data_IF_062449065264
#
_entry.id   IF_062449065264
#
_cell.length_a   1.000
_cell.length_b   1.000
_cell.length_c   1.000
_cell.angle_alpha   90.00
_cell.angle_beta   90.00
_cell.angle_gamma   90.00
#
_symmetry.space_group_name_H-M   'P 1'
#
loop_
_entity.id
_entity.type
_entity.pdbx_description
1 polymer ?
#
# COMPACT_ATOMS: atom_id res chain seq x y z
N UNK A 1 -21.00 14.58 -50.56
CA UNK A 1 -20.62 14.12 -49.11
C UNK A 1 -19.54 14.17 -48.53
N UNK A 2 -18.57 15.12 -47.91
CA UNK A 2 -17.23 15.01 -47.66
C UNK A 2 -17.40 14.76 -46.36
N UNK A 3 -17.11 13.11 -46.05
CA UNK A 3 -16.77 12.41 -45.09
C UNK A 3 -15.19 13.49 -44.32
N UNK A 4 -16.08 14.48 -43.09
CA UNK A 4 -15.33 14.95 -42.25
C UNK A 4 -14.53 13.75 -41.14
N UNK A 5 -13.60 13.37 -41.71
CA UNK A 5 -12.42 12.74 -40.60
C UNK A 5 -12.33 13.90 -40.06
N UNK A 6 -12.93 13.67 -38.71
CA UNK A 6 -12.67 14.02 -37.10
C UNK A 6 -11.24 13.44 -37.15
N UNK A 7 -10.06 14.08 -37.01
CA UNK A 7 -9.02 13.53 -36.84
C UNK A 7 -8.95 12.80 -35.47
N UNK A 8 -8.65 11.61 -35.52
CA UNK A 8 -8.71 11.29 -33.61
C UNK A 8 -7.90 12.13 -32.98
N UNK A 9 -8.51 12.70 -31.84
CA UNK A 9 -7.22 13.79 -31.07
C UNK A 9 -6.09 12.35 -30.62
N UNK A 10 -4.64 12.91 -30.99
CA UNK A 10 -3.62 12.66 -31.11
C UNK A 10 -3.27 11.36 -29.61
N UNK A 11 -3.31 10.34 -29.51
CA UNK A 11 -3.90 9.74 -28.03
C UNK A 11 -1.94 9.62 -27.76
N UNK A 12 -1.37 9.79 -26.76
CA UNK A 12 -0.02 10.17 -26.20
C UNK A 12 0.49 8.52 -26.02
N UNK A 13 0.83 7.83 -26.97
CA UNK A 13 1.79 6.33 -27.05
C UNK A 13 2.82 6.21 -26.42
N UNK A 14 3.39 7.70 -25.84
CA UNK A 14 5.16 7.47 -25.05
C UNK A 14 4.58 7.26 -23.84
N UNK A 15 5.39 7.18 -22.90
CA UNK A 15 5.44 6.93 -21.56
C UNK A 15 5.50 8.26 -21.10
N UNK A 16 6.23 9.36 -21.65
CA UNK A 16 5.83 10.78 -21.07
C UNK A 16 4.74 11.73 -21.35
N UNK A 17 4.00 11.68 -22.37
CA UNK A 17 3.23 11.89 -22.47
C UNK A 17 1.82 11.27 -21.79
N UNK A 18 1.68 9.47 -21.46
CA UNK A 18 0.42 9.63 -20.44
C UNK A 18 1.01 10.08 -19.31
N UNK A 19 2.28 10.17 -18.54
CA UNK A 19 2.63 10.68 -17.35
C UNK A 19 1.81 12.10 -17.49
N UNK A 20 2.06 13.27 -18.72
CA UNK A 20 1.52 14.35 -18.52
C UNK A 20 0.27 14.44 -18.82
N UNK A 21 -0.16 13.10 -19.35
CA UNK A 21 -2.30 12.99 -18.54
C UNK A 21 -2.06 12.91 -17.50
N UNK A 22 -1.63 12.58 -16.32
CA UNK A 22 -2.23 11.78 -15.17
C UNK A 22 -3.06 13.46 -14.41
N UNK A 23 -4.01 13.10 -13.84
CA UNK A 23 -4.67 14.55 -12.73
C UNK A 23 -3.98 14.25 -12.02
N UNK A 24 -3.60 15.90 -11.53
CA UNK A 24 -2.84 15.80 -9.83
C UNK A 24 -3.42 15.11 -9.15
N UNK A 25 -4.85 14.69 -9.03
CA UNK A 25 -5.01 13.30 -7.54
C UNK A 25 -4.82 12.22 -7.91
N UNK A 26 -4.29 11.27 -9.33
CA UNK A 26 -3.30 10.23 -9.37
C UNK A 26 -2.02 10.46 -9.16
N UNK A 27 -1.63 11.68 -9.50
CA UNK A 27 0.09 11.78 -9.34
C UNK A 27 0.46 11.68 -7.43
N UNK A 28 -0.80 12.31 -6.61
CA UNK A 28 -0.37 12.91 -5.22
C UNK A 28 -1.05 11.63 -4.62
N UNK A 29 -1.85 10.61 -5.44
CA UNK A 29 -2.14 9.42 -4.72
C UNK A 29 -0.56 8.60 -4.90
N UNK A 30 -0.27 8.35 -5.97
CA UNK A 30 1.12 7.74 -6.77
C UNK A 30 2.13 7.89 -5.28
N UNK A 31 2.14 9.07 -5.56
CA UNK A 31 3.39 9.55 -4.12
C UNK A 31 3.17 8.69 -2.81
N UNK A 32 1.76 9.27 -2.62
CA UNK A 32 1.55 8.42 -0.94
C UNK A 32 1.18 7.04 -0.88
N UNK A 33 1.22 6.19 -2.09
CA UNK A 33 1.40 5.02 -2.06
C UNK A 33 2.56 4.36 -2.54
N UNK A 34 3.81 5.24 -3.02
CA UNK A 34 4.95 4.64 -2.78
C UNK A 34 5.45 4.67 -1.42
N UNK A 35 4.98 5.71 -0.56
CA UNK A 35 5.61 5.63 0.82
C UNK A 35 4.81 4.74 1.46
N UNK A 36 3.74 4.24 1.23
CA UNK A 36 2.94 3.14 2.30
C UNK A 36 3.73 1.69 2.07
N UNK A 37 4.13 1.47 0.23
CA UNK A 37 4.50 0.41 -0.01
C UNK A 37 6.14 0.06 0.21
N UNK A 38 6.85 1.32 0.51
CA UNK A 38 8.16 1.09 0.74
C UNK A 38 8.50 0.87 2.14
N UNK A 39 7.35 1.09 3.09
CA UNK A 39 7.25 0.73 4.41
C UNK A 39 6.74 -0.84 4.56
N UNK A 40 6.16 -1.13 3.48
CA UNK A 40 5.87 -2.71 3.37
C UNK A 40 6.99 -3.29 3.05
N UNK A 41 7.38 -3.10 1.93
CA UNK A 41 8.82 -3.85 1.52
C UNK A 41 9.54 -3.41 2.06
N UNK A 42 10.37 -2.71 3.34
CA UNK A 42 11.01 -2.83 3.81
C UNK A 42 10.92 -3.80 5.19
N UNK A 43 10.13 -4.10 5.60
CA UNK A 43 9.37 -5.32 6.68
C UNK A 43 9.25 -6.16 6.38
N UNK A 44 8.53 -6.49 5.08
CA UNK A 44 7.79 -7.87 4.52
C UNK A 44 8.42 -9.35 4.89
N UNK A 45 9.63 -9.27 4.45
CA UNK A 45 10.84 -10.26 4.49
C UNK A 45 11.03 -10.21 6.16
N UNK A 46 11.05 -9.50 6.62
CA UNK A 46 11.47 -9.40 7.94
C UNK A 46 11.29 -9.63 9.28
N UNK A 47 9.75 -9.60 8.64
CA UNK A 47 8.60 -9.71 10.19
C UNK A 47 9.27 -11.26 10.19
N UNK A 48 9.20 -12.18 9.81
CA UNK A 48 9.20 -13.67 10.04
C UNK A 48 10.83 -13.80 10.96
N UNK A 49 11.52 -13.01 10.13
CA UNK A 49 12.72 -12.87 10.89
C UNK A 49 13.16 -12.46 12.22
N UNK A 50 12.21 -11.49 12.77
CA UNK A 50 11.80 -10.66 13.90
C UNK A 50 10.94 -11.43 14.74
N UNK A 51 9.80 -11.93 14.12
CA UNK A 51 9.21 -13.04 14.85
C UNK A 51 9.79 -14.34 15.74
N UNK A 52 10.75 -14.46 14.90
CA UNK A 52 11.09 -16.20 15.20
C UNK A 52 12.95 -16.15 15.66
N UNK A 53 13.75 -15.29 15.36
CA UNK A 53 15.45 -15.08 15.76
C UNK A 53 15.34 -13.79 16.96
N UNK A 54 14.51 -12.58 17.06
CA UNK A 54 14.07 -12.00 17.66
C UNK A 54 13.44 -12.60 18.88
N UNK A 55 11.91 -12.45 18.80
CA UNK A 55 11.15 -13.16 20.00
C UNK A 55 11.17 -14.55 19.90
N UNK A 56 11.61 -15.56 19.42
CA UNK A 56 12.25 -16.91 19.52
C UNK A 56 11.04 -17.48 19.40
N UNK A 57 9.92 -17.21 18.65
CA UNK A 57 8.65 -17.87 18.39
C UNK A 57 8.73 -18.68 17.32
N UNK A 58 8.30 -19.98 17.89
CA UNK A 58 9.08 -21.13 16.91
C UNK A 58 8.39 -20.82 15.17
N UNK A 59 8.51 -21.58 14.47
CA UNK A 59 7.86 -21.78 12.66
C UNK A 59 6.78 -22.14 12.99
N UNK A 60 6.84 -23.04 13.42
CA UNK A 60 5.48 -23.57 13.60
C UNK A 60 4.19 -22.74 14.64
N UNK A 61 4.33 -21.72 15.41
CA UNK A 61 3.36 -20.96 15.63
C UNK A 61 3.22 -19.54 15.09
N UNK A 62 4.71 -19.52 14.24
CA UNK A 62 4.41 -18.36 13.01
C UNK A 62 3.18 -18.08 12.16
N UNK A 63 3.35 -19.79 11.36
CA UNK A 63 1.75 -19.90 10.73
C UNK A 63 0.76 -19.72 11.41
N UNK A 64 -0.08 -20.05 12.45
CA UNK A 64 -1.43 -19.51 12.73
C UNK A 64 -1.67 -18.02 13.05
N UNK A 65 -0.19 -17.50 12.72
CA UNK A 65 -0.33 -15.38 12.77
C UNK A 65 -0.40 -15.19 11.58
N UNK A 66 -0.27 -15.87 10.55
CA UNK A 66 -0.16 -15.72 9.09
C UNK A 66 -1.64 -16.14 8.79
N UNK A 67 -2.03 -16.90 9.03
CA UNK A 67 -3.49 -17.89 9.02
C UNK A 67 -4.30 -16.31 9.34
N UNK A 68 -4.06 -16.13 10.67
CA UNK A 68 -5.08 -14.71 11.66
C UNK A 68 -4.66 -13.44 10.94
N UNK A 69 -3.91 -13.48 10.28
CA UNK A 69 -3.89 -12.07 9.07
C UNK A 69 -4.63 -12.06 7.96
N UNK A 70 -4.47 -13.07 7.24
CA UNK A 70 -5.31 -13.80 6.03
C UNK A 70 -6.59 -13.70 6.48
N UNK A 71 -7.09 -14.61 7.40
CA UNK A 71 -8.56 -14.45 7.87
C UNK A 71 -8.98 -13.28 8.51
N UNK A 72 -8.00 -12.55 9.16
CA UNK A 72 -9.13 -11.00 8.99
C UNK A 72 -8.89 -9.84 7.78
N UNK A 73 -8.32 -10.10 7.14
CA UNK A 73 -7.86 -9.77 5.27
C UNK A 73 -9.09 -9.99 4.66
N UNK A 74 -9.69 -11.38 4.68
CA UNK A 74 -10.88 -12.30 4.00
C UNK A 74 -12.27 -11.49 4.57
N UNK A 75 -12.32 -11.38 6.19
CA UNK A 75 -13.35 -11.39 6.99
C UNK A 75 -14.03 -9.53 6.78
N UNK A 76 -13.11 -9.02 6.27
CA UNK A 76 -12.85 -7.28 6.59
C UNK A 76 -13.28 -7.10 4.62
N UNK A 77 -12.87 -7.63 3.61
CA UNK A 77 -12.69 -7.38 2.50
C UNK A 77 -14.08 -7.24 2.05
N UNK A 78 -15.71 -7.92 1.87
CA UNK A 78 -16.55 -7.82 1.79
C UNK A 78 -17.39 -6.92 2.22
N UNK A 79 -17.64 -6.62 3.63
CA UNK A 79 -17.86 -5.51 4.12
C UNK A 79 -17.48 -4.44 3.79
N UNK A 80 -15.97 -4.25 4.04
CA UNK A 80 -15.82 -2.87 3.49
C UNK A 80 -16.22 -2.30 1.89
N UNK A 81 -15.44 -3.21 1.28
CA UNK A 81 -16.26 -3.22 -0.34
C UNK A 81 -17.65 -2.34 -0.06
N UNK A 82 -18.84 -2.97 0.47
CA UNK A 82 -20.10 -2.43 0.53
C UNK A 82 -20.17 -1.28 0.93
N UNK A 83 -19.60 -0.80 1.80
CA UNK A 83 -19.52 0.19 2.83
C UNK A 83 -18.88 1.58 2.66
N UNK A 84 -17.54 1.20 1.32
CA UNK A 84 -17.06 2.35 0.35
C UNK A 84 -18.43 2.59 -0.76
N UNK A 85 -19.10 2.12 -0.88
CA UNK A 85 -20.41 2.93 -1.54
C UNK A 85 -21.30 3.89 -1.17
N UNK A 86 -21.36 3.64 -0.12
CA UNK A 86 -22.05 4.91 1.11
C UNK A 86 -20.90 5.55 1.32
N UNK A 87 -19.94 5.47 2.02
CA UNK A 87 -19.53 6.34 2.89
C UNK A 87 -18.13 7.34 1.91
N UNK A 88 -17.68 6.38 0.73
CA UNK A 88 -16.97 6.94 -0.11
C UNK A 88 -15.48 6.26 -0.05
N UNK A 89 -14.47 6.04 -0.44
CA UNK A 89 -13.64 5.63 -0.86
C UNK A 89 -12.28 6.07 -0.01
N UNK A 90 -12.09 7.64 0.44
CA UNK A 90 -10.83 8.10 1.05
C UNK A 90 -11.47 7.54 2.95
N UNK A 91 -12.23 7.30 3.21
CA UNK A 91 -11.57 6.69 4.92
C UNK A 91 -11.15 5.40 4.72
N UNK A 92 -11.32 4.24 3.95
CA UNK A 92 -11.15 2.97 4.25
C UNK A 92 -9.64 2.92 3.08
N UNK A 93 -9.22 3.79 2.69
CA UNK A 93 -7.61 4.20 2.22
C UNK A 93 -6.66 5.11 3.35
N UNK A 94 -7.22 5.70 3.96
CA UNK A 94 -6.59 6.50 5.18
C UNK A 94 -6.69 5.41 6.59
N UNK A 95 -7.31 4.20 6.86
CA UNK A 95 -7.50 3.37 7.61
C UNK A 95 -6.71 2.18 6.93
N UNK A 96 -6.19 1.88 5.61
CA UNK A 96 -5.65 0.85 5.32
C UNK A 96 -4.49 1.96 5.79
N UNK A 97 -3.56 3.07 5.39
CA UNK A 97 -2.64 3.51 5.50
C UNK A 97 -1.93 3.49 6.54
N UNK A 98 -2.80 4.03 7.59
CA UNK A 98 -2.93 3.89 9.29
C UNK A 98 -2.43 2.34 9.43
N UNK A 99 -2.92 1.16 9.38
CA UNK A 99 -2.78 0.19 9.13
C UNK A 99 -1.64 -0.74 8.81
N UNK A 100 -0.66 0.11 7.78
CA UNK A 100 -0.07 -0.27 7.31
C UNK A 100 1.31 0.00 8.07
N UNK A 101 1.34 1.76 8.46
CA UNK A 101 1.82 2.12 9.50
C UNK A 101 2.12 1.70 10.88
N UNK A 102 0.79 1.32 11.46
CA UNK A 102 1.02 0.73 12.82
C UNK A 102 1.09 -0.83 13.20
N UNK A 103 1.51 -2.06 11.98
CA UNK A 103 1.84 -3.22 11.83
C UNK A 103 3.08 -3.45 12.15
N UNK A 104 4.47 -2.97 11.26
CA UNK A 104 5.58 -2.90 12.07
C UNK A 104 5.92 -2.64 13.39
N UNK A 105 4.98 -1.41 14.11
CA UNK A 105 5.43 -1.07 14.97
C UNK A 105 4.64 -1.67 16.30
N UNK A 106 3.20 -2.58 15.81
CA UNK A 106 3.26 -3.57 16.58
C UNK A 106 3.95 -4.65 17.15
N UNK A 107 4.59 -4.69 15.85
CA UNK A 107 5.05 -6.28 15.39
C UNK A 107 6.21 -6.42 16.68
N UNK A 108 6.94 -4.78 17.04
CA UNK A 108 8.20 -4.33 17.68
C UNK A 108 7.68 -4.16 19.31
N UNK A 109 6.17 -4.00 19.51
CA UNK A 109 5.68 -3.82 20.55
C UNK A 109 5.39 -5.21 21.22
N UNK A 110 5.01 -6.06 20.76
CA UNK A 110 4.56 -7.74 20.98
C UNK A 110 5.64 -8.07 21.52
N UNK A 111 5.42 -8.11 23.24
CA UNK A 111 5.88 -8.61 24.13
C UNK A 111 5.81 -10.19 24.16
N UNK A 112 4.74 -10.64 23.75
CA UNK A 112 4.00 -11.87 23.98
C UNK A 112 3.45 -12.39 22.68
N UNK A 113 2.92 -13.73 22.63
CA UNK A 113 1.87 -14.64 21.95
C UNK A 113 1.12 -13.85 21.25
N UNK A 114 -0.04 -13.57 22.30
CA UNK A 114 -1.53 -12.84 22.21
C UNK A 114 -0.88 -11.17 21.94
N UNK A 115 -0.32 -10.64 22.44
CA UNK A 115 0.43 -9.70 21.32
C UNK A 115 0.76 -9.55 20.10
N UNK A 116 1.43 -10.60 19.64
CA UNK A 116 1.91 -10.95 18.31
C UNK A 116 0.10 -11.02 17.39
N UNK A 117 -0.78 -11.85 18.09
CA UNK A 117 -1.93 -12.09 17.51
C UNK A 117 -2.56 -10.82 17.05
N UNK A 118 -2.61 -9.56 17.57
CA UNK A 118 -3.45 -8.47 17.99
C UNK A 118 -2.59 -7.41 17.05
N UNK A 119 -0.79 -7.96 16.44
CA UNK A 119 -0.23 -7.59 15.67
C UNK A 119 -0.62 -7.41 13.98
N UNK A 120 -0.76 -8.52 14.35
CA UNK A 120 -1.14 -9.83 12.70
C UNK A 120 -2.83 -9.14 12.42
N UNK A 121 -3.66 -8.83 13.53
CA UNK A 121 -5.01 -8.60 12.97
C UNK A 121 -5.05 -7.12 12.74
N UNK A 122 -3.91 -6.22 13.06
CA UNK A 122 -3.43 -5.17 12.44
C UNK A 122 -2.60 -5.10 10.61
N UNK A 123 -2.10 -5.79 11.14
CA UNK A 123 -1.68 -6.49 9.44
C UNK A 123 -2.71 -6.87 8.51
N UNK A 124 -3.71 -7.36 8.73
CA UNK A 124 -4.74 -7.80 7.85
C UNK A 124 -5.68 -6.86 7.42
N UNK A 125 -5.88 -5.62 8.54
CA UNK A 125 -6.73 -4.55 8.26
C UNK A 125 -5.98 -4.01 7.13
N UNK A 126 -4.68 -3.88 6.61
CA UNK A 126 -3.92 -3.49 5.52
C UNK A 126 -4.43 -3.81 4.43
N UNK A 127 -5.53 -4.60 4.39
CA UNK A 127 -6.06 -4.35 2.77
C UNK A 127 -7.62 -3.92 2.98
N UNK A 128 -8.19 -3.20 3.54
CA UNK A 128 -9.42 -2.83 4.26
C UNK A 128 -10.07 -1.68 2.83
N UNK A 129 -9.13 -0.77 2.19
CA UNK A 129 -8.96 0.11 1.44
C UNK A 129 -8.56 -0.22 0.08
N UNK A 130 -7.88 -1.85 -0.19
CA UNK A 130 -7.51 -1.76 -1.02
C UNK A 130 -8.47 -1.79 -2.62
N UNK A 131 -9.69 -2.28 -2.46
CA UNK A 131 -10.33 -1.91 -3.58
C UNK A 131 -10.77 -0.56 -4.05
N UNK A 132 -10.92 -0.13 -3.12
CA UNK A 132 -11.28 1.50 -3.05
C UNK A 132 -10.04 2.19 -3.71
N UNK A 133 -8.91 1.86 -3.35
CA UNK A 133 -7.53 2.74 -4.21
C UNK A 133 -7.50 2.21 -5.22
N UNK A 134 -7.84 0.97 -5.81
CA UNK A 134 -7.72 0.49 -7.22
C UNK A 134 -8.50 1.05 -7.99
N UNK A 135 -10.01 1.59 -7.46
CA UNK A 135 -10.83 1.92 -8.49
C UNK A 135 -10.54 3.89 -8.61
N UNK A 136 -10.10 3.98 -7.27
CA UNK A 136 -9.71 5.56 -7.47
C UNK A 136 -8.50 5.92 -8.46
N UNK A 137 -7.81 4.79 -8.78
CA UNK A 137 -6.34 4.50 -9.63
C UNK A 137 -7.37 4.87 -11.44
N UNK A 138 -8.23 3.89 -11.56
CA UNK A 138 -8.66 3.99 -12.81
C UNK A 138 -9.61 5.11 -12.69
N UNK A 139 -10.26 5.66 -11.86
CA UNK A 139 -11.53 6.66 -11.67
C UNK A 139 -10.55 8.16 -12.32
N UNK A 140 -9.22 8.42 -11.85
CA UNK A 140 -8.39 9.56 -12.23
C UNK A 140 -7.93 9.56 -13.41
N UNK A 141 -8.15 8.62 -13.90
CA UNK A 141 -7.60 7.94 -15.57
C UNK A 141 -8.57 8.22 -16.42
N UNK A 142 -7.83 9.27 -17.59
CA UNK A 142 -8.59 9.60 -18.73
C UNK A 142 -8.98 8.22 -19.23
N UNK A 143 -10.47 8.63 -19.68
CA UNK A 143 -11.69 7.01 -19.93
C UNK A 143 -10.46 6.65 -21.55
N UNK A 144 -9.81 7.36 -22.19
CA UNK A 144 -9.28 6.85 -23.08
C UNK A 144 -7.56 6.23 -23.25
N UNK A 145 -7.53 7.05 -21.99
CA UNK A 145 -6.13 6.21 -21.32
C UNK A 145 -5.81 5.52 -20.74
N UNK A 146 -7.13 4.85 -19.80
CA UNK A 146 -7.04 4.29 -18.36
C UNK A 146 -5.99 3.13 -18.35
N UNK A 147 -5.92 2.02 -19.44
CA UNK A 147 -4.82 1.08 -19.45
C UNK A 147 -3.55 1.62 -19.18
N UNK A 148 -3.19 2.49 -20.32
CA UNK A 148 -1.90 3.00 -19.93
C UNK A 148 -1.37 3.94 -18.79
N UNK A 149 -2.58 4.44 -17.76
CA UNK A 149 -2.32 5.15 -17.19
C UNK A 149 -2.08 4.08 -15.85
N UNK A 150 -3.04 3.24 -15.61
CA UNK A 150 -3.10 1.75 -14.96
C UNK A 150 -1.49 1.32 -14.83
N UNK A 151 -1.38 0.74 -16.20
CA UNK A 151 -0.39 0.45 -16.82
C UNK A 151 1.66 1.48 -16.01
N UNK A 152 1.26 2.51 -15.98
CA UNK A 152 2.47 3.58 -16.04
C UNK A 152 2.46 3.48 -14.40
N UNK A 153 1.26 3.96 -13.73
CA UNK A 153 1.26 4.15 -12.47
C UNK A 153 1.91 2.89 -11.82
N UNK A 154 1.67 1.44 -11.56
CA UNK A 154 2.07 0.25 -11.38
C UNK A 154 3.68 0.08 -11.60
N UNK A 155 3.89 0.60 -12.53
CA UNK A 155 5.52 0.54 -13.47
C UNK A 155 6.10 1.20 -12.11
N UNK A 156 5.97 2.92 -12.44
CA UNK A 156 6.57 4.07 -11.35
C UNK A 156 6.50 3.91 -9.94
N UNK A 157 5.53 2.98 -9.52
CA UNK A 157 5.21 2.34 -8.00
C UNK A 157 6.03 1.09 -7.72
N UNK A 158 6.28 0.40 -8.66
CA UNK A 158 6.79 -0.84 -8.37
C UNK A 158 8.57 -0.55 -8.53
N UNK A 159 9.20 0.30 -9.69
CA UNK A 159 10.17 0.89 -9.52
C UNK A 159 10.48 1.49 -8.26
N UNK A 160 9.94 2.59 -7.47
CA UNK A 160 10.56 3.61 -6.93
C UNK A 160 10.64 2.16 -5.26
N UNK A 161 9.54 1.21 -5.33
CA UNK A 161 9.58 0.16 -4.27
C UNK A 161 10.87 -0.68 -4.27
N UNK A 162 11.33 -1.15 -5.10
CA UNK A 162 12.04 -2.09 -5.67
C UNK A 162 13.87 -2.42 -4.70
N UNK A 163 13.87 -0.65 -4.38
CA UNK A 163 15.99 -0.86 -3.46
C UNK A 163 14.75 -1.10 -1.84
N UNK A 164 13.25 -0.83 -1.66
CA UNK A 164 13.28 -1.29 -0.16
C UNK A 164 13.66 -2.32 0.84
N UNK A 165 13.41 -3.40 0.36
CA UNK A 165 13.57 -4.31 1.03
C UNK A 165 15.24 -4.85 1.19
N UNK A 166 16.33 -3.98 0.56
CA UNK A 166 17.84 -4.21 0.48
C UNK A 166 17.75 -3.05 1.71
N UNK A 167 17.01 -1.95 1.37
CA UNK A 167 17.82 -0.84 2.63
C UNK A 167 17.24 -1.78 3.54
N UNK A 168 15.69 -2.11 3.86
CA UNK A 168 15.61 -3.11 5.44
C UNK A 168 16.22 -3.71 5.61
N UNK A 169 16.84 -5.09 5.02
CA UNK A 169 18.17 -5.47 5.18
C UNK A 169 19.63 -5.07 5.80
N UNK A 170 19.71 -3.77 5.24
CA UNK A 170 20.54 -2.88 5.77
C UNK A 170 20.55 -2.09 7.29
N UNK A 171 19.69 -1.73 7.31
CA UNK A 171 19.08 -0.87 8.45
C UNK A 171 19.12 -2.17 9.50
N UNK A 172 18.34 -3.39 9.36
CA UNK A 172 18.49 -4.67 10.12
C UNK A 172 19.74 -5.00 11.04
N UNK A 173 21.36 -4.86 9.89
CA UNK A 173 22.47 -5.19 10.03
C UNK A 173 22.42 -3.75 11.58
N UNK A 174 22.10 -2.90 11.83
CA UNK A 174 22.26 -1.67 12.84
C UNK A 174 21.61 -2.15 14.41
N UNK A 175 20.41 -2.64 13.66
CA UNK A 175 19.38 -3.22 14.74
C UNK A 175 18.30 -4.35 14.07
N UNK A 176 17.64 -4.77 14.99
CA UNK A 176 16.57 -5.83 14.36
C UNK A 176 14.95 -5.03 14.05
N UNK A 177 14.97 -3.83 15.08
CA UNK A 177 14.34 -2.79 15.10
C UNK A 177 14.18 -1.66 14.07
N UNK A 178 15.40 -1.39 14.02
CA UNK A 178 15.58 0.17 12.88
C UNK A 178 14.04 -0.28 11.93
N UNK A 179 14.82 -1.30 10.60
CA UNK A 179 13.44 -1.41 9.18
C UNK A 179 12.14 -1.05 10.42
N UNK A 180 11.58 -1.66 11.43
CA UNK A 180 10.29 -1.78 11.29
C UNK A 180 9.82 -0.05 12.53
N UNK A 181 10.82 0.82 12.76
CA UNK A 181 10.73 2.03 13.06
C UNK A 181 10.75 2.27 11.93
N UNK A 182 11.88 2.57 10.96
CA UNK A 182 11.92 3.12 9.95
C UNK A 182 10.46 3.34 8.79
N UNK A 183 9.89 2.29 8.88
CA UNK A 183 9.07 1.57 8.07
C UNK A 183 7.73 2.38 8.58
N UNK A 184 7.36 2.12 9.91
CA UNK A 184 6.87 3.08 10.58
C UNK A 184 6.51 4.28 10.01
N UNK A 185 7.92 5.15 10.06
CA UNK A 185 8.16 6.48 9.92
C UNK A 185 7.26 6.76 8.50
N UNK A 186 8.10 5.72 7.08
CA UNK A 186 7.37 6.09 6.06
C UNK A 186 6.03 5.83 5.58
N UNK A 187 5.07 4.69 6.68
CA UNK A 187 3.63 4.72 6.99
C UNK A 187 2.84 6.15 7.47
N UNK A 188 2.99 6.43 8.04
CA UNK A 188 3.18 8.06 8.96
C UNK A 188 3.16 8.95 7.98
N UNK A 189 4.25 9.04 7.39
CA UNK A 189 4.37 10.06 6.06
C UNK A 189 3.65 9.99 5.20
N UNK A 190 3.60 8.90 4.70
CA UNK A 190 2.27 8.06 3.42
C UNK A 190 1.07 8.31 3.65
N UNK A 191 0.77 8.07 5.07
CA UNK A 191 -0.91 8.73 5.36
C UNK A 191 -1.29 10.11 5.58
N UNK A 192 0.19 10.81 6.00
CA UNK A 192 -0.07 12.32 6.06
C UNK A 192 -0.28 12.85 4.82
N UNK A 193 0.57 12.84 3.80
CA UNK A 193 0.41 12.82 2.13
C UNK A 193 -0.38 13.01 2.01
N UNK A 194 -1.34 11.39 1.88
CA UNK A 194 -2.54 11.15 1.34
C UNK A 194 -3.29 11.85 1.75
N UNK A 195 -4.00 12.22 3.10
CA UNK A 195 -4.56 12.75 4.02
C UNK A 195 -4.41 14.47 3.49
N UNK A 196 -3.27 15.06 3.29
CA UNK A 196 -3.46 16.70 3.12
C UNK A 196 -3.01 16.88 1.37
N UNK A 197 -3.02 15.87 0.53
CA UNK A 197 -2.95 16.36 -0.83
C UNK A 197 -4.20 15.24 -1.70
N UNK A 198 -4.79 14.36 -0.91
CA UNK A 198 -5.84 13.47 -1.97
C UNK A 198 -7.04 13.56 -1.53
N UNK A 199 -7.83 14.78 -2.00
CA UNK A 199 -9.20 15.49 -2.25
C UNK A 199 -10.00 14.46 -2.48
N UNK A 200 -11.26 14.19 -2.78
CA UNK A 200 -12.24 14.20 -3.04
C UNK A 200 -12.67 14.97 -4.34
#
# INVERSE_FOLDING_TARGET
RLINITGEAHHPTNIFGVWDSFQSGLKRLLVSDIFIRTCEGMTDVLVILYVTNVLHVSVARFGPLLAILYLTTILIYLPAAKAVERVGPRPFIIATFCAFALYPLSIIAAQSFAGLVIAFIIGGLREIGEPARKAMIVDFAKPQLRARSVGLYYLLRSLAITPAAAIGGLLWKVTPQTPFVMAGIFGIAGTFIFIATVRE
#
